data_IF_719352529127
#
_entry.id   IF_719352529127
#
_cell.length_a   1.000
_cell.length_b   1.000
_cell.length_c   1.000
_cell.angle_alpha   90.00
_cell.angle_beta   90.00
_cell.angle_gamma   90.00
#
_symmetry.space_group_name_H-M   'P 1'
#
loop_
_entity.id
_entity.type
_entity.pdbx_description
1 polymer ?
#
# COMPACT_ATOMS: atom_id res chain seq x y z
N UNK A 1 -28.62 -3.08 0.83
CA UNK A 1 -27.54 -3.13 0.86
C UNK A 1 -26.98 -3.01 1.92
N UNK A 2 -25.54 -4.05 2.11
CA UNK A 2 -24.47 -4.01 3.19
C UNK A 2 -23.77 -2.29 3.63
N UNK A 3 -24.12 -1.46 4.49
CA UNK A 3 -23.73 -0.39 5.12
C UNK A 3 -22.20 -0.39 4.71
N UNK A 4 -21.84 -1.77 4.97
CA UNK A 4 -20.19 -1.97 5.14
C UNK A 4 -19.80 -1.79 4.08
N UNK A 5 -18.10 -1.58 3.58
CA UNK A 5 -17.70 -2.27 2.36
C UNK A 5 -18.10 -3.71 1.85
N UNK A 6 -18.08 -3.95 0.72
CA UNK A 6 -18.12 -5.40 0.80
C UNK A 6 -17.21 -5.47 -0.76
N UNK A 7 -16.05 -6.28 -0.49
CA UNK A 7 -15.18 -6.25 -1.53
C UNK A 7 -15.77 -7.19 -2.84
N UNK A 8 -16.79 -7.90 -2.52
CA UNK A 8 -17.35 -9.03 -3.88
C UNK A 8 -18.09 -8.50 -4.85
N UNK A 9 -18.46 -6.82 -4.40
CA UNK A 9 -18.86 -5.98 -5.16
C UNK A 9 -18.07 -5.32 -6.15
N UNK A 10 -16.82 -5.38 -6.39
CA UNK A 10 -15.56 -4.94 -6.62
C UNK A 10 -14.56 -6.03 -7.52
N UNK A 11 -14.80 -7.06 -7.07
CA UNK A 11 -14.14 -8.14 -7.48
C UNK A 11 -14.48 -8.66 -9.56
N UNK A 12 -13.68 -8.65 -9.91
CA UNK A 12 -14.24 -9.05 -11.18
C UNK A 12 -12.96 -9.76 -11.99
N UNK A 13 -13.24 -10.42 -13.06
CA UNK A 13 -12.34 -11.20 -14.03
C UNK A 13 -10.95 -10.15 -14.55
N UNK A 14 -11.44 -8.66 -14.45
CA UNK A 14 -10.84 -7.51 -15.55
C UNK A 14 -9.74 -7.44 -14.31
N UNK A 15 -9.19 -7.17 -13.61
CA UNK A 15 -8.14 -6.76 -12.79
C UNK A 15 -7.55 -7.91 -12.28
N UNK A 16 -6.50 -7.67 -11.87
CA UNK A 16 -5.30 -8.67 -11.20
C UNK A 16 -4.73 -8.19 -10.06
N UNK A 17 -5.03 -6.58 -10.02
CA UNK A 17 -4.55 -5.85 -8.78
C UNK A 17 -5.64 -5.17 -7.97
N UNK A 18 -5.91 -5.39 -6.98
CA UNK A 18 -7.28 -3.77 -6.41
C UNK A 18 -6.53 -3.50 -5.26
N UNK A 19 -6.64 -1.98 -4.98
CA UNK A 19 -6.24 -1.16 -4.05
C UNK A 19 -7.37 -0.85 -3.65
N UNK A 20 -7.80 -1.01 -2.43
CA UNK A 20 -8.79 0.08 -1.69
C UNK A 20 -8.36 0.67 -0.19
N UNK A 21 -8.41 1.48 -0.52
CA UNK A 21 -7.79 2.37 0.16
C UNK A 21 -8.73 3.08 1.03
N UNK A 22 -8.74 3.87 2.35
CA UNK A 22 -9.72 4.47 2.87
C UNK A 22 -9.90 4.34 4.41
N UNK A 23 -10.81 4.97 4.96
CA UNK A 23 -10.75 5.47 6.78
C UNK A 23 -11.07 4.09 6.89
N UNK A 24 -10.74 3.93 8.45
CA UNK A 24 -10.81 2.85 9.16
C UNK A 24 -11.93 2.85 9.70
N UNK A 25 -12.41 1.65 9.81
CA UNK A 25 -13.50 0.53 10.65
C UNK A 25 -14.43 0.99 9.16
N UNK A 26 -14.45 1.16 7.78
CA UNK A 26 -15.43 0.63 6.76
C UNK A 26 -15.76 -0.79 6.53
N UNK A 27 -14.97 -1.88 7.13
CA UNK A 27 -15.06 -2.96 6.88
C UNK A 27 -13.80 -3.60 5.82
N UNK A 28 -13.22 -3.21 5.66
CA UNK A 28 -12.44 -3.67 4.31
C UNK A 28 -11.61 -5.10 4.67
N UNK A 29 -10.79 -5.13 5.86
CA UNK A 29 -10.20 -6.50 6.67
C UNK A 29 -11.01 -7.54 6.52
N UNK A 30 -12.33 -7.15 7.49
CA UNK A 30 -13.55 -8.02 7.63
C UNK A 30 -13.93 -8.87 6.20
N UNK A 31 -14.23 -7.67 5.41
CA UNK A 31 -14.93 -8.36 4.36
C UNK A 31 -13.76 -8.84 3.41
N UNK A 32 -12.40 -8.93 3.35
CA UNK A 32 -11.87 -9.32 2.72
C UNK A 32 -11.65 -10.62 3.04
N UNK A 33 -11.45 -10.96 4.28
CA UNK A 33 -11.72 -12.20 5.12
C UNK A 33 -12.31 -13.36 4.43
N UNK A 34 -13.69 -12.46 4.93
CA UNK A 34 -14.66 -13.03 4.74
C UNK A 34 -15.19 -13.76 2.87
N UNK A 35 -14.72 -12.81 2.20
CA UNK A 35 -14.28 -13.13 0.81
C UNK A 35 -12.92 -14.41 0.49
N UNK A 36 -12.34 -14.94 1.14
CA UNK A 36 -11.18 -15.92 1.59
C UNK A 36 -12.09 -17.01 1.91
N UNK A 37 -12.93 -16.76 2.88
CA UNK A 37 -13.89 -17.84 3.25
C UNK A 37 -14.19 -18.47 2.23
N UNK A 38 -15.60 -17.80 1.93
CA UNK A 38 -16.12 -18.20 0.81
C UNK A 38 -16.13 -18.49 0.08
N UNK A 39 -15.42 -18.15 -1.09
CA UNK A 39 -15.03 -18.56 -1.96
C UNK A 39 -14.11 -19.64 -1.90
N UNK A 40 -13.29 -20.33 -0.97
CA UNK A 40 -12.79 -21.38 -1.03
C UNK A 40 -13.73 -22.38 -0.63
N UNK A 41 -14.89 -21.82 0.54
CA UNK A 41 -16.50 -22.95 0.03
C UNK A 41 -16.70 -23.22 -0.77
N UNK A 42 -16.59 -22.37 -1.75
CA UNK A 42 -17.55 -22.72 -3.66
C UNK A 42 -16.44 -23.14 -4.46
N UNK A 43 -15.31 -22.74 -4.41
CA UNK A 43 -13.91 -22.88 -5.44
C UNK A 43 -12.84 -24.27 -4.63
N UNK A 44 -12.72 -24.28 -3.54
CA UNK A 44 -11.85 -24.63 -2.86
C UNK A 44 -10.54 -24.17 -2.93
N UNK A 45 -10.25 -22.96 -3.11
CA UNK A 45 -8.89 -22.04 -3.66
C UNK A 45 -8.31 -21.05 -2.19
N UNK A 46 -7.57 -21.51 -1.60
CA UNK A 46 -6.20 -21.02 -0.63
C UNK A 46 -5.98 -19.43 -0.89
N UNK A 47 -6.09 -18.77 0.29
CA UNK A 47 -5.45 -17.13 0.18
C UNK A 47 -4.37 -16.77 1.31
N UNK A 48 -3.48 -16.12 0.57
CA UNK A 48 -2.19 -15.76 1.56
C UNK A 48 -3.05 -14.24 2.05
N UNK A 49 -2.83 -14.01 3.51
CA UNK A 49 -2.94 -13.26 4.15
C UNK A 49 -1.77 -12.44 4.53
N UNK A 50 -1.60 -11.41 3.82
CA UNK A 50 -0.06 -10.68 3.80
C UNK A 50 -0.15 -9.53 4.67
N UNK A 51 1.09 -8.93 5.64
CA UNK A 51 1.72 -8.43 6.63
C UNK A 51 2.69 -7.85 6.32
N UNK A 52 3.20 -6.46 6.40
CA UNK A 52 4.41 -6.25 6.18
C UNK A 52 5.47 -6.83 6.99
N UNK A 53 5.53 -6.60 8.56
CA UNK A 53 6.35 -7.11 9.48
C UNK A 53 5.38 -8.49 9.93
N UNK A 54 6.60 -9.27 10.44
CA UNK A 54 6.22 -10.75 11.40
C UNK A 54 5.63 -10.33 12.56
N UNK A 55 5.59 -9.10 13.01
CA UNK A 55 4.97 -8.65 14.47
C UNK A 55 3.66 -8.66 14.19
N UNK A 56 3.21 -7.90 13.26
CA UNK A 56 2.23 -7.41 12.82
C UNK A 56 1.19 -9.01 12.71
N UNK A 57 1.27 -10.04 12.59
CA UNK A 57 0.57 -11.14 12.66
C UNK A 57 0.24 -11.29 13.71
N UNK A 58 1.32 -10.72 14.64
CA UNK A 58 0.63 -11.28 16.37
C UNK A 58 -1.05 -10.55 16.98
N UNK A 59 -1.06 -9.24 16.09
CA UNK A 59 -2.16 -8.57 16.12
C UNK A 59 -3.04 -9.09 15.19
N UNK A 60 -3.24 -9.46 14.26
CA UNK A 60 -3.89 -10.54 13.56
C UNK A 60 -4.51 -11.74 14.06
N UNK A 61 -3.68 -12.37 14.54
CA UNK A 61 -4.08 -13.58 15.75
C UNK A 61 -5.73 -13.18 16.04
N UNK A 62 -5.40 -11.50 16.95
CA UNK A 62 -6.90 -11.32 17.75
C UNK A 62 -7.99 -11.02 16.61
N UNK A 63 -7.76 -10.71 15.46
CA UNK A 63 -8.67 -10.40 14.79
C UNK A 63 -9.24 -11.09 14.12
N UNK A 64 -8.33 -12.35 13.85
CA UNK A 64 -8.70 -13.78 13.04
C UNK A 64 -9.50 -14.30 14.09
N UNK A 65 -9.46 -14.76 15.25
CA UNK A 65 -10.55 -14.91 16.21
C UNK A 65 -11.96 -14.84 16.79
N UNK A 66 -11.70 -13.09 16.16
CA UNK A 66 -13.14 -12.44 16.21
C UNK A 66 -13.62 -12.76 15.04
N UNK A 67 -12.88 -13.16 14.04
CA UNK A 67 -13.78 -13.64 12.52
C UNK A 67 -14.55 -14.40 12.50
N UNK A 68 -13.82 -15.55 13.20
CA UNK A 68 -14.17 -16.96 13.34
C UNK A 68 -15.10 -17.28 14.00
N UNK A 69 -15.36 -16.41 15.08
CA UNK A 69 -16.00 -16.17 15.93
C UNK A 69 -17.75 -16.10 15.21
N UNK A 70 -17.94 -15.25 14.21
CA UNK A 70 -18.78 -15.31 13.62
C UNK A 70 -19.65 -16.31 12.33
N UNK A 71 -18.33 -17.33 12.67
CA UNK A 71 -19.18 -18.69 11.63
C UNK A 71 -19.50 -19.42 12.38
N UNK A 72 -20.86 -19.36 13.07
CA UNK A 72 -21.03 -20.38 14.27
C UNK A 72 -21.09 -21.97 13.86
N UNK A 73 -21.24 -22.30 12.35
CA UNK A 73 -21.70 -23.50 11.77
C UNK A 73 -20.34 -24.61 11.16
N UNK A 74 -19.55 -24.32 11.20
CA UNK A 74 -18.26 -24.42 10.72
C UNK A 74 -17.48 -25.08 11.45
N UNK A 75 -16.97 -25.68 11.37
CA UNK A 75 -15.13 -26.26 11.97
C UNK A 75 -14.09 -25.06 11.59
N UNK A 76 -13.96 -24.05 11.91
CA UNK A 76 -13.32 -22.73 11.36
C UNK A 76 -11.95 -22.66 12.76
N UNK A 77 -10.96 -23.30 12.27
CA UNK A 77 -9.80 -23.60 13.40
C UNK A 77 -8.56 -22.26 13.54
N UNK A 78 -8.29 -21.26 13.60
CA UNK A 78 -6.54 -20.57 13.46
C UNK A 78 -5.68 -21.19 14.21
N UNK A 79 -4.93 -21.76 13.95
CA UNK A 79 -3.82 -22.78 14.44
C UNK A 79 -2.48 -22.31 13.39
N UNK A 80 -0.80 -22.05 14.51
CA UNK A 80 -0.32 -21.98 13.76
C UNK A 80 0.12 -20.61 12.35
N UNK A 81 -0.59 -19.96 12.58
CA UNK A 81 -0.54 -18.82 11.28
C UNK A 81 -1.59 -18.75 9.91
N UNK A 82 -2.47 -19.89 10.38
CA UNK A 82 -3.11 -20.66 9.26
C UNK A 82 -4.44 -20.86 9.75
N UNK A 83 -5.46 -20.56 9.04
CA UNK A 83 -7.01 -20.47 8.87
C UNK A 83 -7.22 -21.89 8.72
N UNK A 84 -8.16 -23.17 8.96
CA UNK A 84 -8.20 -24.17 8.40
C UNK A 84 -10.25 -24.26 8.55
N UNK A 85 -10.60 -24.84 7.94
CA UNK A 85 -11.91 -25.29 7.34
C UNK A 85 -11.98 -27.34 7.33
N UNK A 86 -12.73 -27.51 8.40
CA UNK A 86 -12.63 -29.47 8.11
C UNK A 86 -11.09 -30.16 8.14
N UNK A 87 -10.09 -29.72 8.89
CA UNK A 87 -9.15 -30.08 9.00
C UNK A 87 -7.87 -29.34 7.32
N UNK A 88 -8.67 -28.92 6.66
CA UNK A 88 -8.03 -28.03 5.09
C UNK A 88 -7.86 -26.55 5.57
N UNK A 89 -6.47 -26.66 4.53
CA UNK A 89 -5.64 -25.24 5.24
C UNK A 89 -6.59 -24.11 3.81
N UNK A 90 -6.74 -22.93 4.44
CA UNK A 90 -7.84 -21.81 3.77
C UNK A 90 -6.90 -20.95 3.43
N UNK A 91 -6.44 -19.58 4.80
CA UNK A 91 -5.58 -18.80 4.53
C UNK A 91 -4.39 -18.77 5.22
N UNK A 92 -3.29 -19.07 4.72
CA UNK A 92 -2.04 -18.56 5.39
C UNK A 92 -1.85 -17.39 5.74
N UNK A 93 -1.06 -17.43 6.88
CA UNK A 93 -0.56 -15.58 7.51
C UNK A 93 0.95 -15.71 7.19
N UNK A 94 0.90 -14.67 6.48
CA UNK A 94 2.54 -14.41 6.16
C UNK A 94 3.20 -13.07 6.64
N UNK A 95 4.36 -12.84 6.56
CA UNK A 95 4.85 -11.65 6.55
C UNK A 95 6.08 -11.39 5.84
N UNK A 96 5.79 -10.22 4.79
CA UNK A 96 6.77 -9.67 3.76
C UNK A 96 8.03 -9.83 3.90
N UNK A 97 8.60 -9.49 5.67
CA UNK A 97 9.76 -9.51 5.82
C UNK A 97 10.61 -10.70 5.66
N UNK A 98 9.36 -11.52 6.47
CA UNK A 98 10.18 -12.82 6.29
C UNK A 98 9.91 -13.62 6.22
N UNK A 99 8.97 -13.73 4.37
CA UNK A 99 8.32 -14.39 2.99
C UNK A 99 9.63 -14.93 2.78
N UNK A 100 10.01 -16.48 2.92
CA UNK A 100 11.22 -16.95 2.02
C UNK A 100 10.54 -18.01 0.61
N UNK A 101 11.08 -18.13 -0.18
CA UNK A 101 10.55 -18.93 -1.17
C UNK A 101 10.30 -20.66 -1.29
N UNK A 102 10.33 -21.10 -0.02
CA UNK A 102 10.35 -22.44 0.52
C UNK A 102 9.10 -23.07 0.06
N UNK A 103 7.80 -22.32 0.33
CA UNK A 103 6.59 -23.44 0.36
C UNK A 103 5.87 -22.98 -0.87
N UNK A 104 5.32 -23.99 -1.42
CA UNK A 104 4.71 -24.75 -2.28
C UNK A 104 3.12 -24.15 -1.85
N UNK A 105 2.74 -23.05 -2.87
CA UNK A 105 1.38 -22.56 -2.79
C UNK A 105 0.38 -22.80 -4.35
N UNK A 106 0.12 -24.41 -4.52
CA UNK A 106 -0.11 -24.62 -6.18
C UNK A 106 -1.88 -24.20 -5.85
N UNK A 107 -2.52 -24.07 -4.91
CA UNK A 107 -3.82 -23.84 -4.70
C UNK A 107 -3.99 -22.31 -4.07
N UNK A 108 -3.00 -21.79 -3.97
CA UNK A 108 -3.37 -20.06 -3.82
C UNK A 108 -3.90 -19.48 -4.92
N UNK A 109 -4.84 -19.17 -4.96
CA UNK A 109 -5.56 -17.87 -5.85
C UNK A 109 -5.64 -16.77 -5.65
N UNK A 110 -5.15 -15.93 -4.37
CA UNK A 110 -5.41 -14.74 -4.15
C UNK A 110 -4.30 -14.35 -3.14
N UNK A 111 -4.06 -13.16 -2.90
CA UNK A 111 -3.53 -12.72 -1.70
C UNK A 111 -3.70 -11.30 -1.26
N UNK A 112 -4.11 -10.85 0.16
CA UNK A 112 -4.96 -9.96 0.64
C UNK A 112 -3.49 -9.00 1.11
N UNK A 113 -2.75 -8.38 1.06
CA UNK A 113 -1.94 -7.60 1.72
C UNK A 113 -2.81 -6.67 2.54
N UNK A 114 -2.55 -6.63 4.27
CA UNK A 114 -3.53 -5.79 5.24
C UNK A 114 -2.39 -4.96 5.30
N UNK A 115 -3.04 -3.42 5.44
CA UNK A 115 -2.45 -2.50 5.85
C UNK A 115 -0.89 -2.29 4.67
N UNK A 116 -1.21 -2.34 3.32
CA UNK A 116 -0.23 -2.46 2.59
C UNK A 116 0.14 -0.82 2.08
N UNK A 117 -0.15 0.08 3.49
CA UNK A 117 0.12 1.62 2.97
C UNK A 117 0.51 1.76 4.65
N UNK A 118 1.46 2.09 5.12
CA UNK A 118 2.14 2.04 6.61
C UNK A 118 1.17 3.36 7.00
N UNK A 119 0.82 3.28 8.24
CA UNK A 119 -0.06 4.29 9.11
C UNK A 119 1.28 5.54 9.25
N UNK A 120 1.23 6.85 9.64
CA UNK A 120 1.97 7.75 9.79
C UNK A 120 2.79 7.74 10.81
N UNK A 121 4.18 7.78 10.66
CA UNK A 121 5.26 7.47 11.31
C UNK A 121 5.71 6.03 11.13
N UNK A 122 5.01 5.42 10.33
CA UNK A 122 5.38 3.99 10.12
C UNK A 122 6.27 4.21 8.63
N UNK A 123 7.50 3.22 8.70
CA UNK A 123 7.77 2.97 7.33
C UNK A 123 7.39 1.75 6.91
N UNK A 124 7.49 1.74 5.45
CA UNK A 124 7.73 0.81 4.08
C UNK A 124 9.03 -0.10 4.21
N UNK A 125 9.16 -1.31 3.94
CA UNK A 125 10.14 -2.28 4.20
C UNK A 125 11.24 -1.59 2.83
N UNK A 126 12.66 -1.87 3.41
CA UNK A 126 14.02 -1.69 2.38
C UNK A 126 13.49 -2.33 1.13
N UNK A 127 13.28 -2.02 -0.15
CA UNK A 127 12.45 -2.27 -1.10
C UNK A 127 11.63 -3.38 -1.21
N UNK A 128 10.54 -2.62 -0.69
CA UNK A 128 9.14 -3.64 -0.19
C UNK A 128 8.21 -3.69 -1.34
N UNK A 129 8.31 -2.67 -2.89
CA UNK A 129 7.65 -3.28 -3.64
C UNK A 129 8.35 -4.72 -4.46
N UNK A 130 9.77 -4.46 -4.55
CA UNK A 130 10.28 -5.45 -5.35
C UNK A 130 10.35 -6.87 -4.52
N UNK A 131 10.17 -6.68 -2.97
CA UNK A 131 9.89 -8.01 -2.41
C UNK A 131 8.40 -8.66 -2.17
N UNK A 132 7.61 -7.53 -3.08
CA UNK A 132 5.99 -7.83 -3.10
C UNK A 132 5.90 -9.18 -4.29
N UNK A 133 6.60 -8.13 -5.16
CA UNK A 133 6.78 -8.95 -6.36
C UNK A 133 7.46 -10.44 -7.15
N UNK A 134 8.76 -10.84 -5.52
CA UNK A 134 9.06 -11.56 -6.33
C UNK A 134 8.47 -12.69 -5.12
N UNK A 135 7.86 -12.06 -3.72
CA UNK A 135 6.96 -13.01 -3.31
C UNK A 135 5.96 -13.60 -4.29
N UNK A 136 4.75 -12.72 -4.96
CA UNK A 136 4.02 -13.32 -5.69
C UNK A 136 4.69 -14.07 -6.77
N UNK A 137 5.21 -13.64 -7.63
CA UNK A 137 6.08 -14.72 -8.61
C UNK A 137 6.30 -16.24 -7.84
N UNK A 138 6.96 -16.39 -6.34
CA UNK A 138 7.02 -17.39 -6.14
C UNK A 138 5.63 -18.04 -5.74
N UNK A 139 4.19 -17.42 -5.11
CA UNK A 139 2.88 -17.90 -5.01
C UNK A 139 2.53 -18.69 -6.60
N UNK A 140 2.30 -17.64 -7.28
CA UNK A 140 1.91 -17.59 -8.93
C UNK A 140 2.08 -18.86 -9.60
N UNK A 141 4.31 -18.54 -9.01
CA UNK A 141 4.88 -19.38 -10.66
C UNK A 141 4.35 -19.28 -11.97
N UNK A 142 4.87 -19.37 -13.21
CA UNK A 142 4.82 -19.73 -14.45
C UNK A 142 3.68 -20.73 -14.44
N UNK A 143 2.20 -20.48 -14.62
CA UNK A 143 1.19 -21.65 -14.72
C UNK A 143 0.88 -21.66 -16.11
N UNK A 144 0.49 -23.00 -16.81
CA UNK A 144 0.66 -23.09 -18.27
C UNK A 144 -0.71 -23.69 -18.32
N UNK A 145 -1.75 -23.92 -19.40
CA UNK A 145 -2.46 -24.75 -19.80
C UNK A 145 -2.13 -26.09 -19.96
N UNK A 146 -3.34 -27.09 -20.82
CA UNK A 146 -2.71 -28.63 -21.24
C UNK A 146 -2.14 -28.43 -22.20
N UNK A 147 -1.76 -27.11 -23.08
CA UNK A 147 -1.49 -27.36 -23.98
C UNK A 147 0.18 -26.66 -23.96
N UNK A 148 0.55 -26.37 -22.51
CA UNK A 148 1.80 -25.48 -22.38
C UNK A 148 1.99 -23.88 -22.21
N UNK A 149 0.73 -23.39 -22.83
CA UNK A 149 0.53 -21.77 -23.49
C UNK A 149 0.23 -21.27 -21.78
N UNK A 150 0.85 -20.05 -21.70
CA UNK A 150 0.65 -19.20 -20.43
C UNK A 150 -0.72 -18.73 -19.99
N UNK A 151 -1.43 -19.32 -18.89
CA UNK A 151 -2.87 -18.88 -18.39
C UNK A 151 -2.49 -17.40 -18.02
N UNK A 152 -3.69 -17.08 -19.41
CA UNK A 152 -4.04 -15.22 -19.16
C UNK A 152 -5.06 -14.89 -18.94
N UNK A 153 -6.04 -15.49 -18.15
CA UNK A 153 -7.30 -14.89 -17.66
C UNK A 153 -7.12 -15.06 -16.22
N UNK A 154 -7.06 -13.67 -15.55
CA UNK A 154 -7.44 -13.19 -14.55
C UNK A 154 -7.91 -14.22 -13.32
N UNK A 155 -8.92 -15.00 -13.45
CA UNK A 155 -9.50 -15.84 -12.16
C UNK A 155 -8.58 -17.00 -12.51
N UNK A 156 -7.76 -17.63 -13.55
CA UNK A 156 -6.87 -18.42 -12.88
C UNK A 156 -5.71 -18.16 -12.36
N UNK A 157 -4.72 -16.56 -12.49
CA UNK A 157 -3.78 -15.86 -11.33
C UNK A 157 -3.91 -15.88 -10.19
N UNK A 158 -3.26 -15.43 -9.84
CA UNK A 158 -3.31 -14.84 -8.37
C UNK A 158 -3.83 -13.47 -8.47
N UNK A 159 -5.15 -13.37 -7.71
CA UNK A 159 -5.44 -11.72 -7.80
C UNK A 159 -4.65 -11.16 -6.55
N UNK A 160 -4.67 -10.37 -6.31
CA UNK A 160 -3.66 -9.62 -5.53
C UNK A 160 -4.89 -8.54 -4.61
N UNK A 161 -5.30 -8.06 -3.75
CA UNK A 161 -5.87 -6.86 -2.92
C UNK A 161 -5.02 -6.44 -2.08
N UNK A 162 -4.99 -5.09 -1.99
CA UNK A 162 -3.94 -4.54 -1.18
C UNK A 162 -5.34 -3.24 -0.55
N UNK A 163 -4.82 -3.78 1.31
CA UNK A 163 -6.25 -3.11 1.76
C UNK A 163 -4.95 -1.45 2.54
N UNK A 164 -5.62 -0.66 2.70
CA UNK A 164 -4.59 0.86 3.03
C UNK A 164 -5.75 1.15 4.15
N UNK A 165 -5.46 2.01 5.01
CA UNK A 165 -5.84 3.23 5.88
C UNK A 165 -6.08 4.35 4.75
N UNK A 166 -6.91 5.53 5.16
CA UNK A 166 -6.19 6.85 4.83
C UNK A 166 -4.91 7.30 4.55
N UNK A 167 -4.29 7.60 3.57
CA UNK A 167 -3.49 7.79 2.71
C UNK A 167 -2.82 8.43 1.46
N UNK A 168 -1.82 9.13 1.20
CA UNK A 168 -2.19 9.76 0.22
C UNK A 168 -2.54 8.95 -0.91
N UNK A 169 -2.61 9.30 -2.37
CA UNK A 169 -2.67 9.13 -3.88
C UNK A 169 -1.61 8.68 -4.16
N UNK A 170 -0.34 9.29 -3.28
CA UNK A 170 1.37 9.25 -3.45
C UNK A 170 2.11 8.49 -2.52
N UNK A 171 1.85 7.57 -2.72
CA UNK A 171 2.76 5.97 -2.49
C UNK A 171 2.87 5.72 -3.21
N UNK A 172 4.24 4.25 -2.24
CA UNK A 172 4.67 3.48 -2.76
C UNK A 172 4.18 2.92 -4.34
N UNK A 173 2.87 1.98 -4.33
CA UNK A 173 2.56 1.56 -5.09
C UNK A 173 1.98 2.27 -6.27
N UNK A 174 1.60 3.33 -5.89
CA UNK A 174 0.95 4.33 -7.00
C UNK A 174 2.21 4.91 -7.67
N UNK A 175 3.20 5.05 -7.30
CA UNK A 175 4.54 5.38 -8.26
C UNK A 175 4.96 3.66 -8.66
N UNK A 176 4.93 2.99 -8.18
CA UNK A 176 5.81 1.53 -8.55
C UNK A 176 4.97 1.73 -9.95
N UNK A 177 3.22 1.34 -9.66
CA UNK A 177 2.32 1.14 -11.13
C UNK A 177 2.28 1.96 -11.62
N UNK A 178 3.10 3.38 -11.51
CA UNK A 178 2.71 4.47 -12.44
C UNK A 178 1.45 4.64 -12.31
N UNK A 179 0.49 4.66 -11.57
CA UNK A 179 -0.75 5.07 -11.14
C UNK A 179 -1.17 6.33 -11.64
N UNK A 180 -2.03 7.01 -12.24
CA UNK A 180 -2.19 8.75 -11.93
C UNK A 180 -3.67 8.71 -11.70
N UNK A 181 -4.13 9.32 -10.71
CA UNK A 181 -5.58 9.91 -10.66
C UNK A 181 -5.80 10.60 -11.74
N UNK A 182 -6.69 10.83 -12.12
CA UNK A 182 -7.36 12.24 -12.47
C UNK A 182 -8.03 12.81 -11.81
N UNK A 183 -9.15 14.15 -11.87
CA UNK A 183 -9.78 14.38 -10.50
C UNK A 183 -10.86 13.24 -9.72
N UNK A 184 -10.94 11.85 -10.59
CA UNK A 184 -11.80 11.34 -9.26
C UNK A 184 -10.98 10.01 -8.57
N UNK A 185 -11.34 9.53 -7.48
CA UNK A 185 -10.62 8.31 -6.31
C UNK A 185 -10.56 7.10 -7.21
N UNK A 186 -10.60 6.99 -8.33
CA UNK A 186 -10.41 6.03 -8.57
C UNK A 186 -10.03 5.61 -10.12
N UNK A 187 -9.14 4.94 -10.36
CA UNK A 187 -8.10 4.41 -11.26
C UNK A 187 -8.82 3.17 -11.65
N UNK A 188 -8.63 2.80 -13.33
CA UNK A 188 -9.10 1.39 -13.78
C UNK A 188 -8.14 1.46 -14.75
N UNK A 189 -7.00 0.44 -15.19
CA UNK A 189 -6.47 0.65 -16.03
C UNK A 189 -4.96 -0.53 -15.53
N UNK A 190 -4.39 -1.26 -16.79
CA UNK A 190 -3.34 -2.17 -17.11
C UNK A 190 -3.18 -3.20 -15.72
N UNK A 191 -4.29 -4.32 -16.16
CA UNK A 191 -5.20 -4.68 -15.07
C UNK A 191 -5.20 -4.46 -13.34
N UNK A 192 -5.44 -3.42 -13.47
CA UNK A 192 -5.44 -2.50 -12.17
C UNK A 192 -6.39 -1.86 -12.17
N UNK A 193 -7.23 -1.95 -10.58
CA UNK A 193 -8.38 -1.21 -10.21
C UNK A 193 -7.84 -0.77 -8.51
N UNK A 194 -8.10 0.46 -8.58
CA UNK A 194 -7.38 1.30 -7.02
C UNK A 194 -8.65 2.27 -6.81
N UNK A 195 -9.20 2.11 -5.91
CA UNK A 195 -10.03 3.25 -5.30
C UNK A 195 -10.15 3.65 -3.51
N UNK A 196 -9.95 4.78 -3.83
CA UNK A 196 -10.11 5.69 -2.76
C UNK A 196 -11.14 5.60 -1.92
N UNK A 197 -11.77 4.87 -1.33
CA UNK A 197 -13.19 4.49 -0.76
C UNK A 197 -13.49 5.38 0.15
N UNK A 198 -15.14 6.13 0.38
CA UNK A 198 -15.51 6.40 1.25
C UNK A 198 -16.62 6.06 2.41
N UNK A 199 -16.56 6.79 3.49
CA UNK A 199 -17.34 5.53 4.27
C UNK A 199 -18.79 5.93 3.59
N UNK A 200 -19.90 4.99 3.79
CA UNK A 200 -21.44 5.04 3.74
C UNK A 200 -21.72 6.80 4.15
N UNK A 201 -22.58 7.53 4.01
CA UNK A 201 -23.51 8.22 4.79
C UNK A 201 -23.95 8.21 6.23
N UNK A 202 -24.48 6.69 5.92
CA UNK A 202 -25.10 5.87 7.29
C UNK A 202 -23.88 5.57 8.43
N UNK A 203 -22.78 4.99 7.59
CA UNK A 203 -21.88 4.88 8.65
C UNK A 203 -20.92 6.34 9.08
N UNK A 204 -21.11 7.89 8.47
CA UNK A 204 -20.91 8.77 9.12
C UNK A 204 -22.01 9.06 10.02
N UNK A 205 -22.94 9.07 9.85
CA UNK A 205 -24.06 9.01 11.12
C UNK A 205 -24.19 8.23 12.22
N UNK A 206 -23.24 7.30 11.82
CA UNK A 206 -23.59 6.62 12.80
C UNK A 206 -22.09 6.75 14.04
N UNK A 207 -20.83 6.93 12.97
CA UNK A 207 -19.28 8.01 13.61
C UNK A 207 -19.82 8.96 14.31
N UNK A 208 -21.17 10.00 13.88
CA UNK A 208 -21.28 11.24 14.48
C UNK A 208 -21.72 11.20 16.09
N UNK A 209 -22.47 10.26 15.96
CA UNK A 209 -23.19 9.67 17.17
C UNK A 209 -22.69 9.21 18.36
N UNK A 210 -21.16 8.82 18.28
CA UNK A 210 -20.65 8.13 19.26
C UNK A 210 -20.51 9.25 20.25
N UNK A 211 -19.90 9.05 20.99
CA UNK A 211 -19.63 9.81 22.34
C UNK A 211 -17.66 10.86 22.16
N UNK A 212 -17.58 9.18 21.66
CA UNK A 212 -15.85 9.96 21.30
C UNK A 212 -15.81 11.05 20.26
N UNK A 213 -16.37 10.44 19.01
CA UNK A 213 -16.30 11.35 17.24
C UNK A 213 -16.54 12.74 18.25
N UNK A 214 -17.87 12.92 18.81
CA UNK A 214 -18.19 14.12 19.06
C UNK A 214 -17.16 15.54 19.79
N UNK A 215 -15.84 14.36 20.13
CA UNK A 215 -15.05 14.92 21.22
C UNK A 215 -13.92 15.57 20.01
N UNK A 216 -13.74 14.90 19.20
CA UNK A 216 -12.21 14.50 18.07
C UNK A 216 -12.89 15.35 17.09
N UNK A 217 -14.14 15.60 16.80
CA UNK A 217 -14.85 15.55 15.49
C UNK A 217 -13.88 16.93 14.57
N UNK A 218 -14.07 17.77 15.72
CA UNK A 218 -12.85 19.18 14.87
C UNK A 218 -11.32 19.24 14.67
N UNK A 219 -10.83 17.97 14.80
CA UNK A 219 -9.61 17.59 15.20
C UNK A 219 -9.15 17.11 13.64
N UNK A 220 -7.68 17.40 13.17
CA UNK A 220 -6.90 17.25 12.29
C UNK A 220 -7.35 15.20 11.90
N UNK A 221 -7.06 14.84 13.52
CA UNK A 221 -7.21 13.41 13.64
C UNK A 221 -8.42 12.52 13.18
N UNK A 222 -9.69 13.47 13.61
CA UNK A 222 -10.81 12.84 13.06
C UNK A 222 -10.73 12.74 11.62
N UNK A 223 -10.51 14.14 10.70
CA UNK A 223 -10.75 14.07 9.31
C UNK A 223 -9.38 13.34 8.60
N UNK A 224 -8.29 12.81 9.22
CA UNK A 224 -7.23 11.65 8.93
C UNK A 224 -8.03 10.53 9.33
N UNK A 225 -8.58 9.87 10.42
CA UNK A 225 -9.10 8.76 10.34
C UNK A 225 -10.72 8.41 9.60
N UNK A 226 -11.03 9.61 9.43
CA UNK A 226 -13.03 9.14 8.67
C UNK A 226 -12.80 9.51 7.68
N UNK A 227 -12.41 10.76 7.18
CA UNK A 227 -12.58 11.74 6.22
C UNK A 227 -11.72 11.47 5.12
N UNK A 228 -11.74 11.22 4.01
CA UNK A 228 -10.78 11.04 2.87
C UNK A 228 -10.49 12.36 2.29
N UNK A 229 -10.81 13.75 3.25
CA UNK A 229 -10.68 14.76 1.99
C UNK A 229 -9.74 15.59 2.27
N UNK A 230 -8.86 15.03 3.06
CA UNK A 230 -7.34 15.92 3.50
C UNK A 230 -6.20 15.27 3.25
N UNK A 231 -6.40 13.53 2.26
CA UNK A 231 -4.79 13.23 2.12
C UNK A 231 -4.82 13.41 0.90
N UNK A 232 -3.39 14.12 0.83
CA UNK A 232 -2.11 14.53 -0.28
C UNK A 232 -1.15 13.61 -0.27
N UNK A 233 -1.04 13.34 1.03
CA UNK A 233 0.51 12.61 0.88
C UNK A 233 0.73 11.48 1.62
N UNK A 234 1.70 10.71 1.13
CA UNK A 234 2.17 9.29 2.03
C UNK A 234 3.09 9.84 3.38
N UNK A 235 3.19 10.36 4.36
CA UNK A 235 3.87 11.10 5.35
C UNK A 235 4.70 9.95 6.02
N UNK A 236 4.26 8.90 5.73
CA UNK A 236 5.40 7.39 6.16
C UNK A 236 6.58 7.72 6.13
N UNK A 237 6.80 8.46 4.57
CA UNK A 237 8.06 8.83 4.32
C UNK A 237 8.79 9.85 4.89
N UNK A 238 8.00 10.70 5.80
CA UNK A 238 9.05 11.59 6.65
C UNK A 238 9.14 11.61 8.17
N UNK A 239 10.53 11.11 7.93
CA UNK A 239 10.95 10.71 8.95
C UNK A 239 12.14 11.19 10.12
N UNK A 240 12.28 12.57 9.58
CA UNK A 240 13.42 13.38 9.90
C UNK A 240 15.04 13.35 9.17
N UNK A 241 15.63 13.59 10.02
CA UNK A 241 17.24 13.06 9.28
C UNK A 241 18.13 12.66 10.23
N UNK A 242 18.54 11.33 10.26
CA UNK A 242 19.44 10.45 11.12
C UNK A 242 20.63 11.62 11.14
N UNK A 243 21.33 11.11 12.05
CA UNK A 243 22.72 11.84 12.31
C UNK A 243 23.74 11.67 11.54
N UNK A 244 23.86 10.26 10.80
CA UNK A 244 25.27 10.51 9.78
C UNK A 244 24.87 10.97 8.54
N UNK A 245 23.64 11.73 8.17
CA UNK A 245 23.03 12.16 7.08
C UNK A 245 24.12 12.98 6.12
N UNK A 246 24.41 13.01 5.37
CA UNK A 246 25.44 13.57 4.26
C UNK A 246 25.07 14.08 2.88
N UNK A 247 25.33 15.55 2.69
CA UNK A 247 24.72 16.40 2.02
C UNK A 247 25.07 15.74 0.30
N UNK A 248 24.38 15.51 -0.80
CA UNK A 248 24.61 15.19 -1.66
C UNK A 248 24.70 16.16 -2.77
N UNK A 249 23.63 16.80 -3.03
CA UNK A 249 23.35 18.00 -4.32
C UNK A 249 21.80 18.95 -3.56
N UNK A 250 21.46 19.93 -4.32
CA UNK A 250 20.79 21.05 -4.42
C UNK A 250 19.61 21.32 -5.48
N UNK A 251 18.73 21.42 -5.75
CA UNK A 251 17.75 21.51 -6.63
C UNK A 251 16.96 22.54 -6.57
N UNK A 252 17.26 23.27 -7.92
CA UNK A 252 16.05 24.52 -8.05
C UNK A 252 15.32 24.47 -8.55
N UNK A 253 13.55 24.09 -8.70
CA UNK A 253 13.04 23.71 -9.40
C UNK A 253 11.61 25.09 -9.19
N UNK A 254 11.19 24.94 -9.94
CA UNK A 254 9.59 26.42 -10.22
C UNK A 254 9.76 27.36 -9.09
N UNK A 255 11.37 27.69 -8.81
CA UNK A 255 11.35 29.35 -7.63
C UNK A 255 11.99 28.02 -6.40
N UNK A 256 11.57 26.77 -6.12
CA UNK A 256 11.67 26.73 -4.97
C UNK A 256 13.18 25.89 -4.53
N UNK A 257 13.70 25.68 -3.45
CA UNK A 257 15.02 24.90 -3.77
C UNK A 257 15.13 24.02 -2.68
N UNK A 258 15.53 22.62 -3.06
CA UNK A 258 15.48 21.54 -2.13
C UNK A 258 17.34 21.09 -2.12
N UNK A 259 17.57 20.84 -0.49
CA UNK A 259 18.36 20.09 -0.35
C UNK A 259 18.17 18.43 -0.55
N UNK A 260 19.01 17.53 -1.16
CA UNK A 260 18.93 16.30 -1.16
C UNK A 260 20.31 15.28 -0.53
N UNK A 261 19.88 14.53 0.66
CA UNK A 261 20.69 14.29 1.40
C UNK A 261 21.18 12.63 1.48
N UNK A 262 22.05 12.05 1.52
CA UNK A 262 22.16 10.42 1.38
C UNK A 262 22.57 9.74 2.86
N UNK A 263 22.46 8.88 3.25
CA UNK A 263 22.66 7.74 3.46
C UNK A 263 23.09 6.62 2.99
N UNK A 264 23.73 5.30 3.66
CA UNK A 264 24.13 4.07 3.04
C UNK A 264 22.79 3.45 2.48
N UNK A 265 21.37 3.69 2.83
CA UNK A 265 20.38 3.16 2.18
C UNK A 265 19.34 3.85 1.90
N UNK A 266 19.15 5.21 2.05
CA UNK A 266 18.31 6.29 1.93
C UNK A 266 18.64 7.67 1.54
N UNK A 267 17.82 8.51 0.57
CA UNK A 267 18.29 8.95 0.17
C UNK A 267 17.08 10.38 1.23
N UNK A 268 17.38 11.80 1.49
CA UNK A 268 16.42 12.56 2.24
C UNK A 268 16.55 14.11 1.19
N UNK A 269 15.13 14.29 1.54
CA UNK A 269 14.65 15.23 0.47
C UNK A 269 14.38 16.71 1.79
N UNK A 270 14.84 17.78 1.56
CA UNK A 270 14.79 18.68 2.36
C UNK A 270 14.34 19.88 1.68
N UNK A 271 13.63 21.23 2.58
CA UNK A 271 13.54 22.67 1.62
C UNK A 271 15.15 23.08 2.52
N UNK A 272 15.75 22.78 3.14
CA UNK A 272 16.75 23.10 4.09
C UNK A 272 17.65 22.44 3.08
N UNK A 273 18.88 23.64 1.88
CA UNK A 273 19.42 23.36 1.05
C UNK A 273 20.90 23.27 1.81
N UNK A 274 21.96 22.40 1.58
CA UNK A 274 23.03 22.13 1.42
C UNK A 274 24.30 23.35 0.82
N UNK A 275 25.55 22.84 1.56
CA UNK A 275 26.68 23.76 0.73
C UNK A 275 27.20 22.88 -0.91
N UNK A 276 26.36 21.76 -1.72
CA UNK A 276 26.94 21.45 -2.92
C UNK A 276 26.04 22.18 -3.92
N UNK A 277 26.53 21.61 -4.81
CA UNK A 277 26.39 22.52 -6.09
C UNK A 277 24.85 22.44 -6.07
N UNK A 278 24.12 23.60 -6.68
CA UNK A 278 22.69 24.16 -6.99
C UNK A 278 22.40 23.63 -8.44
N UNK A 279 21.68 22.38 -9.00
CA UNK A 279 21.06 22.44 -10.34
C UNK A 279 20.47 22.57 -10.73
N UNK A 280 19.75 23.71 -11.18
CA UNK A 280 18.55 24.37 -11.65
C UNK A 280 18.18 24.43 -13.20
N UNK A 281 16.38 25.20 -13.28
CA UNK A 281 15.97 25.04 -14.71
C UNK A 281 15.98 26.52 -15.12
N UNK A 282 16.88 27.08 -14.80
CA UNK A 282 17.36 28.68 -15.42
C UNK A 282 18.14 28.12 -16.34
N UNK A 283 18.08 28.54 -17.84
CA UNK A 283 19.17 27.83 -19.23
C UNK A 283 20.13 28.49 -18.81
N UNK A 284 20.58 29.80 -18.20
CA UNK A 284 21.41 30.47 -18.42
C UNK A 284 22.49 30.29 -17.27
N UNK A 285 21.92 28.96 -16.75
CA UNK A 285 22.83 28.68 -15.43
C UNK A 285 23.48 27.73 -16.35
N UNK A 286 24.92 27.45 -15.76
CA UNK A 286 26.18 26.16 -16.18
C UNK A 286 25.63 24.94 -15.62
N UNK A 287 25.08 24.91 -14.33
CA UNK A 287 24.06 23.85 -13.90
C UNK A 287 23.21 23.53 -14.53
N UNK A 288 22.15 24.33 -15.55
CA UNK A 288 21.11 23.61 -16.10
C UNK A 288 20.60 22.58 -16.86
N UNK A 289 22.25 21.85 -18.20
CA UNK A 289 22.26 21.32 -18.49
C UNK A 289 22.56 19.67 -17.91
N UNK A 290 22.89 19.51 -16.94
CA UNK A 290 23.48 18.94 -15.86
C UNK A 290 21.80 18.50 -14.90
N UNK A 291 20.99 19.46 -14.41
CA UNK A 291 19.92 18.91 -14.37
C UNK A 291 19.30 17.77 -14.77
N UNK A 292 19.09 17.39 -15.66
CA UNK A 292 18.27 16.11 -15.97
C UNK A 292 18.88 14.64 -15.81
N UNK A 293 20.66 15.21 -15.92
CA UNK A 293 21.10 13.71 -15.11
C UNK A 293 20.29 13.74 -13.61
N UNK A 294 20.75 14.77 -12.33
CA UNK A 294 20.01 14.70 -11.54
C UNK A 294 18.80 14.51 -11.32
N UNK A 295 17.87 14.76 -12.17
CA UNK A 295 16.51 14.75 -12.18
C UNK A 295 16.24 12.83 -12.43
N UNK A 296 16.95 12.37 -13.42
CA UNK A 296 16.62 11.08 -13.99
C UNK A 296 17.13 10.07 -12.46
N UNK A 297 18.45 10.10 -11.69
CA UNK A 297 19.13 9.76 -11.12
C UNK A 297 17.96 9.40 -9.49
N UNK A 298 17.24 10.86 -9.57
CA UNK A 298 15.95 10.86 -8.45
C UNK A 298 15.01 10.25 -8.51
N UNK A 299 14.49 10.30 -10.13
CA UNK A 299 13.29 8.92 -10.30
C UNK A 299 13.75 7.69 -10.12
N UNK A 300 15.14 7.60 -10.46
CA UNK A 300 15.99 5.85 -10.37
C UNK A 300 15.52 5.80 -9.04
N UNK A 301 15.99 6.84 -8.07
CA UNK A 301 15.40 6.30 -6.43
C UNK A 301 13.98 6.25 -5.82
N UNK A 302 13.64 7.32 -6.83
CA UNK A 302 12.34 7.39 -6.58
C UNK A 302 11.41 5.82 -6.57
N UNK A 303 11.56 5.13 -7.96
CA UNK A 303 11.49 3.95 -8.22
C UNK A 303 12.02 3.06 -7.28
N UNK A 304 12.77 3.11 -6.74
CA UNK A 304 13.55 2.00 -5.73
C UNK A 304 12.94 2.19 -4.52
N UNK A 305 12.43 2.99 -4.00
CA UNK A 305 11.48 3.66 -2.82
C UNK A 305 12.44 4.19 -1.65
N UNK A 306 13.74 4.73 -2.02
CA UNK A 306 14.62 4.82 -0.91
C UNK A 306 14.56 6.51 -0.87
N UNK A 307 13.90 7.18 -1.57
CA UNK A 307 13.61 8.38 -1.20
C UNK A 307 12.76 8.76 0.51
N UNK A 308 13.18 9.48 1.28
CA UNK A 308 12.67 10.20 2.61
C UNK A 308 12.78 11.36 2.75
N UNK A 309 11.59 12.10 4.22
CA UNK A 309 11.40 13.26 3.83
C UNK A 309 11.99 13.86 4.80
N UNK A 310 12.55 15.04 5.08
CA UNK A 310 12.95 15.82 6.75
C UNK A 310 11.91 16.45 6.96
N UNK A 311 11.07 16.41 6.63
CA UNK A 311 9.68 16.89 7.27
C UNK A 311 8.30 16.78 5.93
N UNK A 312 7.39 17.45 6.58
CA UNK A 312 6.14 17.57 5.77
C UNK A 312 5.99 18.59 4.74
N UNK A 313 6.36 19.87 5.04
CA UNK A 313 6.77 20.86 3.99
C UNK A 313 7.34 20.52 3.06
N UNK A 314 8.80 19.74 3.68
CA UNK A 314 9.83 19.45 1.90
C UNK A 314 9.02 18.50 1.33
N UNK A 315 8.79 17.59 1.70
CA UNK A 315 7.22 16.67 0.98
C UNK A 315 6.64 17.12 0.17
N UNK A 316 5.57 17.68 0.73
CA UNK A 316 4.48 18.30 -0.39
C UNK A 316 5.36 19.28 -1.20
N UNK A 317 6.09 20.16 -0.64
CA UNK A 317 6.88 21.15 -1.58
C UNK A 317 7.50 20.31 -2.98
N UNK A 318 8.26 19.39 -2.96
CA UNK A 318 9.32 18.26 -3.81
C UNK A 318 7.83 18.05 -4.39
N UNK A 319 6.77 17.29 -4.10
CA UNK A 319 5.60 16.31 -5.14
C UNK A 319 4.83 17.67 -5.93
N UNK A 320 4.62 18.94 -5.44
CA UNK A 320 4.19 20.16 -6.15
C UNK A 320 5.20 20.83 -7.32
N UNK A 321 6.06 20.63 -6.35
CA UNK A 321 7.33 21.50 -7.89
C UNK A 321 8.10 19.97 -8.65
N UNK A 322 8.15 18.88 -8.47
CA UNK A 322 8.79 17.97 -8.61
C UNK A 322 7.87 16.83 -9.52
N UNK A 323 7.42 17.04 -11.04
CA UNK A 323 7.24 16.46 -12.05
C UNK A 323 8.28 15.65 -12.84
N UNK A 324 7.82 14.09 -12.88
CA UNK A 324 8.24 13.01 -13.56
C UNK A 324 8.16 13.00 -15.01
#
# INVERSE_FOLDING_TARGET
MSIWFNIQDYISDEYLLYFFIGGRGIGKTYSSFKWAIDDYRINKKEAIWLRRYDVDLEDADKEVNKFIAQYADDEIVYKNRIVYINENPVIYFKALNTARRSASFENVNKMIYDEAIPDEGKQYLYKEFSKFVNFRETVERLRLDENGMPILKANELVTCVFLGNNSSKYNLWTNCFNIKFNNNNIYKGNDIYYEILKPSKKIQELREKSRFAKIILDTKEYSYMYDNENIKFDYSKVVGFPPNVKPFFNLRLNGYELGVYYTSDFIYISTKTNERDTYNDNPKSSKFYQKENKCKLLNDFLDEDVVRFRDNQSMEIFYDVYKR
#
